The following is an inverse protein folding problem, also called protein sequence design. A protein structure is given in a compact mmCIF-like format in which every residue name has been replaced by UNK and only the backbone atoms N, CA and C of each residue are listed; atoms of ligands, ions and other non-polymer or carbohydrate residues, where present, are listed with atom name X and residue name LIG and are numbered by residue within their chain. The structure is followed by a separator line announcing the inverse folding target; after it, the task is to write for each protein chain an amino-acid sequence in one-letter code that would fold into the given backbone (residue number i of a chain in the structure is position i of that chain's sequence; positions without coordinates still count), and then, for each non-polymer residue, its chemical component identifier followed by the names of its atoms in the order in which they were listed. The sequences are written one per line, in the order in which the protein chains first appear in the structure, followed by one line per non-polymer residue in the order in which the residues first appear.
data_IF_694051171452
#
_entry.id   IF_694051171452
#
_cell.length_a   1.000
_cell.length_b   1.000
_cell.length_c   1.000
_cell.angle_alpha   90.00
_cell.angle_beta   90.00
_cell.angle_gamma   90.00
#
_symmetry.space_group_name_H-M   'P 1'
#
loop_
_entity.id
_entity.type
_entity.pdbx_description
1 polymer ?
#
# COMPACT_ATOMS: atom_id res chain seq x y z
N UNK A 1 15.94 6.69 16.07
CA UNK A 1 17.11 6.43 14.95
C UNK A 1 16.06 6.45 14.03
N UNK A 2 16.54 6.50 12.84
CA UNK A 2 15.57 6.17 11.94
C UNK A 2 16.31 5.49 10.46
N UNK A 3 15.00 4.55 9.81
CA UNK A 3 14.82 3.74 9.04
C UNK A 3 14.58 3.86 8.01
N UNK A 4 15.24 3.59 6.75
CA UNK A 4 14.20 3.71 5.36
C UNK A 4 13.36 2.05 5.03
N UNK A 5 12.52 1.99 5.05
CA UNK A 5 11.61 0.85 4.84
C UNK A 5 10.91 0.90 3.53
N UNK A 6 9.69 -0.21 2.84
CA UNK A 6 8.71 0.21 2.74
C UNK A 6 7.34 0.00 3.04
N UNK A 7 6.00 0.39 2.39
CA UNK A 7 5.50 1.06 3.63
C UNK A 7 4.89 0.22 4.47
N UNK A 8 4.67 -1.18 3.73
CA UNK A 8 4.21 -2.54 4.19
C UNK A 8 4.95 -2.94 5.54
N UNK A 9 6.31 -3.46 5.03
CA UNK A 9 7.34 -3.45 6.11
C UNK A 9 7.15 -2.35 7.35
N UNK A 10 7.05 -1.15 7.13
CA UNK A 10 6.94 -0.46 8.30
C UNK A 10 6.12 -0.68 9.44
N UNK A 11 4.60 -1.20 8.44
CA UNK A 11 3.54 -1.69 9.21
C UNK A 11 4.00 -2.41 10.30
N UNK A 12 4.47 -3.58 9.79
CA UNK A 12 4.50 -4.92 10.80
C UNK A 12 6.00 -4.42 11.35
N UNK A 13 6.59 -3.44 11.36
CA UNK A 13 7.77 -3.31 12.17
C UNK A 13 7.32 -2.52 13.72
N UNK A 14 5.75 -1.57 12.80
CA UNK A 14 5.31 -0.87 14.09
C UNK A 14 4.49 -1.63 14.96
N UNK A 15 3.79 -2.77 14.27
CA UNK A 15 3.49 -3.79 15.08
C UNK A 15 3.81 -4.79 15.92
N UNK A 16 5.20 -4.34 15.56
CA UNK A 16 6.33 -5.37 16.19
C UNK A 16 6.65 -4.66 17.42
N UNK A 17 7.20 -3.52 17.33
CA UNK A 17 7.63 -2.33 18.13
C UNK A 17 6.44 -2.14 19.55
N UNK A 18 5.26 -2.16 19.04
CA UNK A 18 4.15 -1.76 20.12
C UNK A 18 4.19 -2.86 20.92
N UNK A 19 4.52 -4.55 20.66
CA UNK A 19 4.02 -5.59 21.55
C UNK A 19 5.80 -5.37 22.47
N UNK A 20 6.85 -4.67 22.29
CA UNK A 20 7.88 -4.21 23.12
C UNK A 20 7.31 -2.64 23.83
N UNK A 21 6.40 -2.27 23.77
CA UNK A 21 6.34 -1.16 24.19
C UNK A 21 6.85 -0.14 23.83
N UNK A 22 7.21 -0.32 22.19
CA UNK A 22 7.84 1.17 21.89
C UNK A 22 7.01 1.63 20.76
N UNK A 23 6.74 3.22 20.72
CA UNK A 23 6.07 3.92 19.95
C UNK A 23 7.02 4.29 18.50
N UNK A 24 6.48 3.41 17.62
CA UNK A 24 7.32 4.07 16.25
C UNK A 24 6.29 5.00 15.01
N UNK A 25 6.93 5.94 14.31
CA UNK A 25 5.99 6.85 13.02
C UNK A 25 6.22 5.97 12.08
N UNK A 26 5.59 6.18 11.27
CA UNK A 26 5.85 6.17 9.70
C UNK A 26 5.49 7.70 8.40
N UNK A 27 6.89 8.00 8.37
CA UNK A 27 6.67 9.26 7.40
C UNK A 27 7.38 9.50 6.30
N UNK A 28 6.68 9.81 5.29
CA UNK A 28 7.29 10.62 3.89
C UNK A 28 7.90 11.53 4.11
N UNK A 29 9.25 11.80 3.64
CA UNK A 29 9.50 13.10 3.21
C UNK A 29 9.02 14.54 2.75
N UNK A 30 9.23 15.59 2.60
CA UNK A 30 8.58 16.87 2.05
C UNK A 30 9.29 16.39 0.26
N UNK A 31 10.03 15.86 0.08
CA UNK A 31 10.91 15.98 -0.99
C UNK A 31 9.90 14.84 -1.83
N UNK A 32 8.98 14.39 -1.19
CA UNK A 32 8.20 12.58 -1.94
C UNK A 32 8.90 11.87 -1.62
N UNK A 33 8.39 10.53 -2.10
CA UNK A 33 8.85 9.01 -2.39
C UNK A 33 8.64 8.02 -3.66
N UNK A 34 9.10 7.25 -3.52
CA UNK A 34 8.79 6.42 -4.56
C UNK A 34 7.89 5.72 -4.60
N UNK A 35 6.30 6.31 -5.61
CA UNK A 35 5.63 5.24 -5.78
C UNK A 35 5.68 3.83 -6.52
N UNK A 36 4.91 3.02 -6.27
CA UNK A 36 5.24 1.81 -6.68
C UNK A 36 4.29 0.91 -6.87
N UNK A 37 3.63 -0.05 -7.88
CA UNK A 37 2.97 -1.48 -7.76
C UNK A 37 3.09 -2.49 -8.27
N UNK A 38 2.88 -3.33 -7.24
CA UNK A 38 2.81 -4.78 -7.73
C UNK A 38 1.76 -5.35 -8.52
N UNK A 39 2.22 -6.38 -9.26
CA UNK A 39 1.47 -6.91 -10.59
C UNK A 39 1.65 -8.36 -10.99
N UNK A 40 0.26 -8.91 -11.15
CA UNK A 40 0.26 -10.26 -11.52
C UNK A 40 0.71 -10.61 -13.47
N UNK A 41 1.85 -11.25 -13.27
CA UNK A 41 1.90 -11.08 -15.10
C UNK A 41 2.06 -12.22 -15.33
N UNK A 42 0.92 -12.96 -16.28
CA UNK A 42 1.21 -14.36 -17.18
C UNK A 42 2.31 -14.28 -17.99
N UNK A 43 3.12 -15.23 -18.12
CA UNK A 43 4.19 -14.84 -18.62
C UNK A 43 3.69 -15.40 -20.42
N UNK A 44 3.67 -14.60 -21.41
CA UNK A 44 3.08 -15.45 -22.91
C UNK A 44 3.88 -16.52 -23.39
N UNK A 45 5.09 -17.56 -23.03
CA UNK A 45 5.53 -17.97 -23.23
C UNK A 45 5.02 -19.39 -22.23
N UNK A 46 4.69 -19.02 -21.10
CA UNK A 46 4.27 -20.10 -20.10
C UNK A 46 2.49 -20.33 -20.34
N UNK A 47 1.90 -19.41 -21.27
CA UNK A 47 0.62 -19.82 -21.74
C UNK A 47 0.56 -20.09 -23.41
N UNK A 48 1.66 -19.69 -23.43
CA UNK A 48 1.12 -19.83 -25.07
C UNK A 48 0.78 -21.60 -25.82
N UNK A 49 -0.36 -21.70 -26.85
CA UNK A 49 -0.61 -22.77 -27.03
C UNK A 49 -1.52 -23.75 -25.86
N UNK A 50 -1.42 -23.25 -24.68
CA UNK A 50 -2.36 -23.91 -23.75
C UNK A 50 -3.30 -23.09 -22.62
N UNK A 51 -4.27 -23.16 -23.67
CA UNK A 51 -5.34 -23.09 -23.22
C UNK A 51 -6.27 -22.68 -21.88
N UNK A 52 -5.82 -24.30 -21.33
CA UNK A 52 -6.01 -24.82 -20.05
C UNK A 52 -5.49 -24.00 -18.77
N UNK A 53 -4.01 -23.86 -19.10
CA UNK A 53 -2.99 -23.39 -18.35
C UNK A 53 -3.84 -21.74 -18.04
N UNK A 54 -3.38 -20.98 -19.37
CA UNK A 54 -4.23 -19.36 -19.31
C UNK A 54 -5.40 -19.54 -18.60
N UNK A 55 -6.55 -20.21 -18.90
CA UNK A 55 -7.60 -20.18 -17.81
C UNK A 55 -7.52 -20.64 -16.44
N UNK A 56 -7.08 -21.29 -16.07
CA UNK A 56 -6.30 -21.59 -14.65
C UNK A 56 -5.52 -20.63 -14.12
N UNK A 57 -4.45 -19.73 -15.04
CA UNK A 57 -4.29 -18.12 -14.21
C UNK A 57 -4.93 -17.28 -13.92
N UNK A 58 -5.99 -17.08 -14.97
CA UNK A 58 -6.93 -16.31 -14.70
C UNK A 58 -7.96 -16.56 -13.91
N UNK A 59 -7.98 -17.48 -13.38
CA UNK A 59 -9.35 -17.71 -12.41
C UNK A 59 -8.45 -17.92 -10.93
N UNK A 60 -6.74 -18.09 -10.85
CA UNK A 60 -6.32 -17.97 -10.01
C UNK A 60 -6.44 -16.25 -9.60
N UNK A 61 -5.79 -15.45 -10.72
CA UNK A 61 -5.85 -14.08 -10.40
C UNK A 61 -7.05 -13.14 -9.85
N UNK A 62 -8.33 -14.15 -10.93
CA UNK A 62 -9.39 -13.12 -10.47
C UNK A 62 -9.79 -14.22 -9.31
N UNK A 63 -9.57 -15.29 -8.51
CA UNK A 63 -9.98 -15.30 -6.97
C UNK A 63 -9.25 -14.68 -5.65
N UNK A 64 -8.00 -14.26 -5.89
CA UNK A 64 -7.05 -13.71 -5.71
C UNK A 64 -7.76 -12.32 -5.34
N UNK A 65 -8.05 -11.67 -6.40
CA UNK A 65 -8.75 -10.32 -6.56
C UNK A 65 -10.21 -9.76 -6.02
N UNK A 66 -10.42 -10.90 -5.32
CA UNK A 66 -11.83 -11.13 -4.79
C UNK A 66 -12.22 -10.03 -3.52
N UNK A 67 -12.84 -9.24 -2.86
CA UNK A 67 -12.30 -8.59 -2.11
C UNK A 67 -12.65 -9.02 -0.42
N UNK A 68 -13.15 -10.05 0.07
CA UNK A 68 -12.97 -11.02 0.92
C UNK A 68 -11.31 -11.58 1.01
N UNK A 69 -10.71 -12.27 -0.59
CA UNK A 69 -9.28 -12.75 0.00
C UNK A 69 -8.11 -11.21 -0.52
N UNK A 70 -8.85 -10.56 -1.41
CA UNK A 70 -7.77 -9.14 -0.93
C UNK A 70 -7.59 -8.79 0.67
N UNK A 71 -8.90 -8.74 1.40
CA UNK A 71 -8.65 -8.20 3.05
C UNK A 71 -7.56 -9.58 4.07
N UNK A 72 -7.74 -10.79 3.49
CA UNK A 72 -6.98 -11.56 4.10
C UNK A 72 -5.84 -11.10 4.26
N UNK A 73 -5.43 -11.16 2.33
CA UNK A 73 -4.01 -10.57 2.34
C UNK A 73 -3.79 -9.70 2.24
N UNK A 74 -4.46 -8.31 2.59
CA UNK A 74 -3.71 -7.06 3.43
C UNK A 74 -3.65 -7.25 4.75
N UNK A 75 -4.64 -8.44 5.46
CA UNK A 75 -4.08 -8.65 6.81
C UNK A 75 -2.84 -9.17 7.10
N UNK A 76 -2.54 -9.89 6.19
CA UNK A 76 -0.96 -10.46 6.49
C UNK A 76 0.13 -10.28 6.11
N UNK A 77 0.12 -9.64 4.76
CA UNK A 77 1.33 -9.02 4.40
C UNK A 77 1.73 -7.42 4.43
N UNK A 78 0.28 -6.81 5.58
CA UNK A 78 0.51 -5.15 5.32
C UNK A 78 0.63 -4.18 4.50
N UNK A 79 0.62 -4.73 3.51
CA UNK A 79 0.51 -4.44 1.93
C UNK A 79 -1.16 -3.65 1.47
N UNK A 80 -1.13 -2.41 1.17
CA UNK A 80 -2.51 -1.83 0.08
C UNK A 80 -2.52 -2.49 -0.86
N UNK A 81 -4.08 -3.04 -0.96
CA UNK A 81 -4.28 -3.92 -2.22
C UNK A 81 -4.92 -2.82 -2.93
N UNK A 82 -4.53 -2.58 -4.41
CA UNK A 82 -5.63 -1.20 -5.88
C UNK A 82 -6.91 -2.01 -5.90
N UNK A 83 -7.26 -3.09 -5.26
CA UNK A 83 -8.82 -3.58 -5.37
C UNK A 83 -9.46 -3.00 -4.26
N UNK A 84 -10.10 -1.75 -4.99
CA UNK A 84 -11.31 -1.25 -4.35
C UNK A 84 -12.33 -1.41 -4.68
N UNK A 85 -12.87 -1.51 -6.21
CA UNK A 85 -13.69 -2.11 -6.88
C UNK A 85 -15.24 -2.14 -6.71
N UNK A 86 -16.43 -2.38 -7.40
CA UNK A 86 -17.91 -3.02 -6.45
C UNK A 86 -18.02 -2.89 -5.28
N UNK A 87 -17.22 -3.75 -4.58
CA UNK A 87 -17.66 -3.80 -2.96
C UNK A 87 -16.53 -2.96 -2.33
N UNK A 88 -16.17 -1.68 -2.35
CA UNK A 88 -15.32 -1.18 -1.57
C UNK A 88 -15.74 -0.56 -0.41
N UNK A 89 -16.83 -1.06 -0.15
CA UNK A 89 -17.53 -0.88 1.22
C UNK A 89 -16.80 -1.65 1.70
N UNK A 90 -16.96 -2.89 1.54
CA UNK A 90 -15.98 -3.83 2.44
C UNK A 90 -14.63 -3.42 2.57
N UNK A 91 -13.82 -3.32 1.97
CA UNK A 91 -12.52 -2.77 2.16
C UNK A 91 -12.74 -1.44 3.02
N UNK A 92 -13.16 -1.19 3.20
CA UNK A 92 -13.24 0.46 3.70
C UNK A 92 -13.83 -0.08 5.09
N UNK A 93 -14.94 -1.12 4.99
CA UNK A 93 -14.89 -1.26 6.74
C UNK A 93 -13.75 -2.41 7.24
N UNK A 94 -13.10 -2.84 6.38
CA UNK A 94 -11.65 -3.46 6.71
C UNK A 94 -10.73 -1.86 7.38
N UNK A 95 -10.55 -1.33 6.65
CA UNK A 95 -9.95 -0.11 7.20
C UNK A 95 -10.25 0.66 8.24
N UNK A 96 -11.81 1.03 8.62
CA UNK A 96 -12.24 1.33 9.62
C UNK A 96 -12.10 0.48 10.85
N UNK A 97 -12.34 -0.79 10.45
CA UNK A 97 -12.03 -2.01 11.66
C UNK A 97 -10.48 -2.22 11.77
N UNK A 98 -9.46 -1.72 11.45
CA UNK A 98 -8.19 -1.59 11.65
C UNK A 98 -7.53 -0.44 11.87
N UNK A 99 -8.32 0.90 11.88
CA UNK A 99 -8.02 1.50 12.13
C UNK A 99 -8.98 3.30 12.42
N UNK A 100 -9.70 2.33 12.70
CA UNK A 100 -11.17 3.24 13.17
C UNK A 100 -10.88 3.65 14.96
N UNK A 101 -10.96 4.73 15.41
CA UNK A 101 -11.28 5.00 16.75
C UNK A 101 -12.47 4.52 16.86
N UNK A 102 -12.46 3.82 18.44
CA UNK A 102 -12.83 3.13 19.49
C UNK A 102 -14.06 4.00 20.03
N UNK A 103 -15.33 3.80 20.77
CA UNK A 103 -16.31 4.81 20.73
C UNK A 103 -16.00 5.40 22.61
N UNK A 104 -14.88 5.06 23.10
CA UNK A 104 -14.27 5.69 24.47
C UNK A 104 -12.72 6.75 24.07
N UNK A 105 -12.79 6.62 22.71
CA UNK A 105 -11.24 7.57 21.94
C UNK A 105 -11.89 9.01 22.39
N UNK A 106 -11.24 9.62 22.77
CA UNK A 106 -11.62 11.32 23.39
C UNK A 106 -10.58 11.93 22.06
N UNK A 107 -9.22 11.59 21.80
CA UNK A 107 -8.41 12.38 20.89
C UNK A 107 -8.81 11.25 19.20
N UNK A 108 -9.70 12.02 18.74
CA UNK A 108 -9.53 11.59 17.28
C UNK A 108 -9.72 12.89 16.41
N UNK A 109 -9.71 12.31 14.92
CA UNK A 109 -9.23 13.16 13.89
C UNK A 109 -9.80 12.47 12.60
N UNK A 110 -10.37 13.34 12.04
CA UNK A 110 -10.73 12.77 10.26
C UNK A 110 -9.61 12.31 9.54
N UNK A 111 -9.85 11.25 9.04
CA UNK A 111 -9.05 10.72 7.87
C UNK A 111 -9.91 9.84 6.46
N UNK A 112 -9.55 11.11 5.46
CA UNK A 112 -10.26 10.98 4.80
C UNK A 112 -9.67 10.15 3.45
N UNK A 113 -10.15 8.68 3.24
CA UNK A 113 -9.95 7.66 2.45
C UNK A 113 -10.71 8.18 1.04
N UNK A 114 -11.25 9.24 0.77
CA UNK A 114 -12.33 9.09 -0.30
C UNK A 114 -11.54 8.98 -1.87
N UNK A 115 -10.17 9.15 -1.85
CA UNK A 115 -9.49 8.97 -2.92
C UNK A 115 -8.95 7.35 -3.61
N UNK A 116 -9.09 6.84 -2.60
CA UNK A 116 -9.06 5.47 -2.76
C UNK A 116 -10.10 4.63 -3.35
N UNK A 117 -11.40 5.23 -2.45
CA UNK A 117 -12.36 4.95 -2.67
C UNK A 117 -13.54 4.89 -3.70
N UNK A 118 -13.53 6.19 -4.00
CA UNK A 118 -14.85 6.82 -4.66
C UNK A 118 -14.27 6.84 -5.90
N UNK A 119 -12.38 6.65 -6.09
CA UNK A 119 -11.70 7.13 -7.03
C UNK A 119 -12.24 9.39 -7.70
N UNK A 120 -12.86 9.61 -8.61
CA UNK A 120 -12.73 11.16 -9.03
C UNK A 120 -14.44 11.79 -8.56
N UNK A 121 -15.19 10.57 -7.82
CA UNK A 121 -16.56 10.71 -7.32
C UNK A 121 -16.65 11.61 -5.96
N UNK A 122 -17.53 12.92 -5.45
CA UNK A 122 -17.88 13.16 -4.39
C UNK A 122 -18.73 12.28 -3.89
N UNK A 123 -18.39 11.90 -2.73
CA UNK A 123 -18.50 10.54 -1.85
C UNK A 123 -19.11 11.29 -0.44
N UNK A 124 -19.58 12.93 -0.14
CA UNK A 124 -20.13 13.63 0.86
C UNK A 124 -19.79 12.68 1.70
N UNK A 125 -18.32 12.78 2.20
CA UNK A 125 -17.78 11.84 3.55
C UNK A 125 -17.92 10.18 4.06
N UNK A 126 -18.44 9.51 3.08
CA UNK A 126 -18.91 8.57 2.95
C UNK A 126 -17.70 7.55 3.45
N UNK A 127 -15.87 7.89 3.09
CA UNK A 127 -14.94 7.29 3.48
C UNK A 127 -14.18 8.03 3.96
N UNK A 128 -14.50 8.62 5.12
CA UNK A 128 -14.27 9.20 6.35
C UNK A 128 -13.85 8.28 7.21
N UNK A 129 -12.90 8.23 7.99
CA UNK A 129 -12.65 7.62 9.04
C UNK A 129 -12.62 8.69 10.20
N UNK A 130 -12.84 7.91 11.51
CA UNK A 130 -12.83 9.24 12.69
C UNK A 130 -11.41 8.31 13.39
N UNK A 131 -9.93 8.35 13.38
CA UNK A 131 -8.47 7.91 13.80
C UNK A 131 -8.23 8.70 14.93
N UNK A 132 -7.76 7.62 16.12
CA UNK A 132 -6.68 8.52 17.19
C UNK A 132 -5.89 9.24 16.56
N UNK A 133 -5.69 10.43 17.27
CA UNK A 133 -4.99 11.15 16.54
C UNK A 133 -3.38 11.08 16.79
N UNK A 134 -3.12 9.96 17.81
CA UNK A 134 -1.60 9.24 18.13
C UNK A 134 -1.84 8.13 17.20
N UNK A 135 -2.61 7.67 16.00
CA UNK A 135 -2.54 6.72 14.97
C UNK A 135 -2.16 7.50 13.31
N UNK A 136 -2.44 8.98 13.62
CA UNK A 136 -3.21 9.31 12.30
C UNK A 136 -1.17 9.79 11.52
N UNK A 137 -0.11 9.67 12.44
CA UNK A 137 1.16 9.07 11.46
C UNK A 137 1.81 7.55 11.59
N UNK A 138 0.87 6.87 12.16
CA UNK A 138 1.45 5.48 12.08
C UNK A 138 0.99 4.44 11.08
N UNK A 139 0.69 3.44 11.19
CA UNK A 139 0.04 2.06 10.40
C UNK A 139 -0.84 2.77 9.02
N UNK A 140 -2.10 3.94 9.35
CA UNK A 140 -2.83 3.89 8.95
C UNK A 140 -2.25 5.11 7.41
N UNK A 141 -1.31 6.13 7.99
CA UNK A 141 -0.53 6.73 7.24
C UNK A 141 0.25 5.54 6.25
N UNK A 142 1.14 5.19 6.49
CA UNK A 142 1.92 3.89 6.31
C UNK A 142 1.20 3.42 4.84
N UNK A 143 -0.12 2.37 5.00
CA UNK A 143 -1.22 1.95 3.94
C UNK A 143 -1.99 3.18 3.29
N UNK A 144 -2.28 3.95 4.21
CA UNK A 144 -3.43 4.93 3.28
C UNK A 144 -2.66 6.46 3.01
N UNK A 145 -1.58 6.51 2.72
CA UNK A 145 -1.04 7.95 2.06
C UNK A 145 -1.63 9.15 2.05
N UNK A 146 -1.95 9.97 2.79
CA UNK A 146 -2.71 11.60 2.17
C UNK A 146 -2.18 11.48 1.37
N UNK A 147 -3.64 12.42 0.13
CA UNK A 147 -3.63 12.61 -1.33
C UNK A 147 -2.44 13.91 -1.34
N UNK A 148 -1.78 14.72 -0.35
CA UNK A 148 -0.81 15.50 -0.75
C UNK A 148 0.58 14.82 -0.57
N UNK A 149 0.77 13.52 0.01
CA UNK A 149 1.80 12.98 -0.04
C UNK A 149 1.97 12.02 -1.18
N UNK A 150 0.93 11.68 -1.84
CA UNK A 150 0.46 10.79 -3.46
C UNK A 150 1.37 11.78 -4.61
N UNK A 151 0.72 13.42 -4.57
CA UNK A 151 0.93 14.29 -5.22
C UNK A 151 2.31 14.53 -5.40
N UNK A 152 3.42 14.65 -4.47
CA UNK A 152 4.51 14.49 -4.34
C UNK A 152 5.62 13.73 -4.45
N UNK A 153 4.99 12.33 -4.78
CA UNK A 153 5.49 11.61 -5.04
C UNK A 153 5.85 11.05 -6.19
N UNK A 154 6.50 10.05 -6.72
CA UNK A 154 7.00 9.88 -8.11
C UNK A 154 6.85 7.84 -8.23
N UNK A 155 6.29 7.85 -9.58
CA UNK A 155 6.15 6.43 -9.90
C UNK A 155 7.55 6.29 -10.41
N UNK A 156 8.27 5.06 -10.25
CA UNK A 156 9.14 4.85 -10.77
C UNK A 156 9.15 4.74 -12.06
N UNK A 157 9.63 5.55 -13.18
CA UNK A 157 10.12 4.92 -14.48
C UNK A 157 11.15 4.07 -14.86
N UNK A 158 10.75 3.62 -16.35
CA UNK A 158 11.95 3.10 -16.91
C UNK A 158 13.23 4.00 -17.42
N UNK A 159 14.80 3.19 -17.11
CA UNK A 159 15.44 4.16 -17.31
C UNK A 159 16.24 4.01 -18.48
N UNK A 160 16.44 5.02 -19.42
CA UNK A 160 17.55 4.49 -20.64
C UNK A 160 18.55 4.00 -20.60
N UNK A 161 18.57 3.37 -21.89
CA UNK A 161 20.00 2.12 -21.60
C UNK A 161 21.52 2.74 -20.91
N UNK A 162 21.79 4.33 -21.47
CA UNK A 162 22.40 5.15 -20.64
C UNK A 162 22.55 5.10 -19.46
N UNK A 163 21.36 5.55 -18.97
CA UNK A 163 21.45 5.28 -17.31
C UNK A 163 21.48 4.33 -16.49
N UNK A 164 20.96 3.10 -16.98
CA UNK A 164 21.03 1.57 -16.92
C UNK A 164 23.05 0.95 -16.63
N UNK A 165 23.08 1.36 -17.37
CA UNK A 165 25.04 1.31 -17.30
C UNK A 165 25.29 2.25 -16.43
N UNK A 166 25.28 3.86 -16.41
CA UNK A 166 25.68 4.69 -15.04
C UNK A 166 25.14 3.77 -14.29
N UNK A 167 24.13 3.22 -13.58
CA UNK A 167 23.45 2.55 -12.30
C UNK A 167 24.45 1.79 -12.14
N UNK A 168 24.66 0.60 -13.45
CA UNK A 168 25.12 -0.62 -13.13
C UNK A 168 26.40 -0.60 -12.80
N UNK A 169 27.17 0.47 -13.41
CA UNK A 169 28.60 0.75 -13.20
C UNK A 169 28.71 1.08 -11.80
N UNK A 170 27.49 2.46 -11.10
CA UNK A 170 28.01 2.38 -10.00
C UNK A 170 28.05 1.55 -8.63
N UNK A 171 26.89 0.65 -8.68
CA UNK A 171 26.47 -0.27 -8.00
C UNK A 171 28.05 -1.34 -8.26
N UNK A 172 28.32 -1.64 -9.08
CA UNK A 172 29.74 -2.53 -9.11
C UNK A 172 30.58 -1.69 -8.15
N UNK A 173 30.96 -0.54 -8.11
CA UNK A 173 31.75 0.26 -7.54
C UNK A 173 31.32 0.20 -6.22
N UNK A 174 30.45 -0.04 -5.58
CA UNK A 174 29.98 0.10 -4.43
C UNK A 174 29.87 -0.86 -3.37
N UNK A 175 29.41 -1.94 -4.30
CA UNK A 175 29.28 -3.94 -3.86
C UNK A 175 31.09 -4.36 -4.02
N UNK A 176 31.89 -3.77 -4.42
CA UNK A 176 33.11 -4.59 -4.57
C UNK A 176 34.18 -3.66 -3.85
N UNK A 177 33.76 -2.91 -2.32
CA UNK A 177 34.10 -2.85 -1.46
C UNK A 177 34.15 -3.50 -0.47
#
# INVERSE_FOLDING_TARGET
VLNMQWSGDGVYTMDEAEKDGLELSYAVPEEGSNLWFDGFCMMKNGISGDAKKKQAAQAFINYISRPDNVIRNMYYVGYTSVIAGGDSDLIFKYADWCYGAEEDEEEVSPYDLSYFFSGAKETKNKYVLEVPKSQASRQVSAQYPKQSVLKRSAVMQCFSEEANRRISRMWIRVRCF
#
